data_IF_593632379058
#
_entry.id   IF_593632379058
#
_cell.length_a   1.000
_cell.length_b   1.000
_cell.length_c   1.000
_cell.angle_alpha   90.00
_cell.angle_beta   90.00
_cell.angle_gamma   90.00
#
_symmetry.space_group_name_H-M   'P 1'
#
loop_
_entity.id
_entity.type
_entity.pdbx_description
1 polymer ?
#
# COMPACT_ATOMS: atom_id res chain seq x y z
N UNK A 1 13.65 -11.22 13.25
CA UNK A 1 13.76 -10.82 11.80
C UNK A 1 12.60 -11.29 11.54
N UNK A 2 12.13 -10.28 10.54
CA UNK A 2 10.61 -10.33 9.77
C UNK A 2 10.87 -10.95 8.84
N UNK A 3 9.56 -11.72 8.62
CA UNK A 3 9.15 -12.65 7.41
C UNK A 3 8.87 -11.95 6.29
N UNK A 4 9.43 -12.98 4.82
CA UNK A 4 9.10 -12.01 3.19
C UNK A 4 7.64 -12.68 3.75
N UNK A 5 6.85 -11.53 2.45
CA UNK A 5 6.01 -11.76 2.52
C UNK A 5 5.20 -12.73 0.94
N UNK A 6 6.21 -13.46 1.63
CA UNK A 6 5.94 -14.44 -0.61
C UNK A 6 4.28 -14.71 -0.73
N UNK A 7 4.19 -14.39 -1.57
CA UNK A 7 2.35 -14.71 -1.61
C UNK A 7 1.57 -14.30 -1.02
N UNK A 8 1.69 -13.16 0.09
CA UNK A 8 0.48 -12.12 0.61
C UNK A 8 0.06 -11.12 -0.45
N UNK A 9 -1.24 -10.76 -0.38
CA UNK A 9 -1.46 -9.53 -1.12
C UNK A 9 -2.10 -8.73 -0.11
N UNK A 10 -2.53 -9.20 1.20
CA UNK A 10 -3.19 -8.18 1.97
C UNK A 10 -2.09 -7.62 2.94
N UNK A 11 -2.42 -6.16 2.59
CA UNK A 11 -1.31 -4.95 3.45
C UNK A 11 -2.18 -5.31 4.72
N UNK A 12 -3.00 -5.58 5.28
CA UNK A 12 -3.74 -5.39 6.87
C UNK A 12 -2.44 -6.68 7.23
N UNK A 13 -3.03 -8.00 6.67
CA UNK A 13 -2.11 -8.96 7.30
C UNK A 13 -0.31 -8.92 7.09
N UNK A 14 0.13 -8.33 6.15
CA UNK A 14 1.32 -7.32 5.96
C UNK A 14 1.77 -6.86 7.52
N UNK A 15 1.21 -5.77 7.52
CA UNK A 15 0.83 -4.65 8.54
C UNK A 15 0.95 -5.08 10.01
N UNK A 16 -0.04 -6.20 10.04
CA UNK A 16 -0.17 -7.03 11.52
C UNK A 16 0.86 -8.09 11.98
N UNK A 17 1.14 -8.83 10.94
CA UNK A 17 1.86 -10.14 10.82
C UNK A 17 3.63 -10.41 11.20
N UNK A 18 4.54 -9.01 11.41
CA UNK A 18 5.84 -8.74 11.49
C UNK A 18 6.20 -9.22 10.06
N UNK A 19 5.96 -9.06 8.92
CA UNK A 19 5.81 -9.04 7.63
C UNK A 19 7.37 -7.72 7.22
N UNK A 20 7.90 -7.75 5.86
CA UNK A 20 8.63 -6.94 5.39
C UNK A 20 7.94 -6.30 4.50
N UNK A 21 7.62 -4.41 4.28
CA UNK A 21 6.57 -4.25 3.53
C UNK A 21 7.20 -2.97 3.36
N UNK A 22 8.07 -2.62 1.76
CA UNK A 22 8.56 -1.65 1.32
C UNK A 22 7.89 -0.34 1.46
N UNK A 23 7.70 0.66 1.31
CA UNK A 23 6.75 1.74 1.78
C UNK A 23 6.65 2.26 0.22
N UNK A 24 5.25 2.09 0.12
CA UNK A 24 5.07 2.51 -1.44
C UNK A 24 3.91 3.76 -1.01
N UNK A 25 3.67 4.18 0.30
CA UNK A 25 2.07 5.13 0.38
C UNK A 25 1.99 6.28 -0.26
N UNK A 26 3.46 6.95 -0.82
CA UNK A 26 4.00 8.28 -1.31
C UNK A 26 2.93 8.10 -2.67
N UNK A 27 2.92 7.00 -3.23
CA UNK A 27 2.11 7.09 -4.35
C UNK A 27 0.57 6.85 -4.45
N UNK A 28 0.14 6.86 -2.91
CA UNK A 28 -1.19 6.88 -2.86
C UNK A 28 -1.51 8.31 -2.32
N UNK A 29 -0.25 9.08 -1.94
CA UNK A 29 -1.06 10.71 -1.45
C UNK A 29 -0.68 11.72 -3.15
N UNK A 30 0.31 11.27 -3.70
CA UNK A 30 0.71 11.46 -5.00
C UNK A 30 -1.08 11.47 -5.98
N UNK A 31 -1.67 9.97 -5.71
CA UNK A 31 -2.59 9.82 -6.71
C UNK A 31 -4.15 10.19 -6.40
N UNK A 32 -3.87 10.85 -4.95
CA UNK A 32 -4.86 11.76 -4.28
C UNK A 32 -4.73 13.40 -4.74
N UNK A 33 -3.64 13.99 -4.72
CA UNK A 33 -3.37 15.24 -4.86
C UNK A 33 -3.21 16.06 -6.53
N UNK A 34 -2.73 14.73 -7.19
CA UNK A 34 -3.10 14.83 -9.11
C UNK A 34 -3.76 14.52 -9.20
N UNK A 35 -5.09 16.09 -9.92
CA UNK A 35 -6.55 15.90 -10.10
C UNK A 35 -6.42 15.51 -11.81
N UNK A 36 -6.07 14.26 -11.64
CA UNK A 36 -5.77 13.47 -12.96
C UNK A 36 -6.19 12.39 -12.88
N UNK A 37 -7.35 11.91 -14.25
CA UNK A 37 -8.40 10.76 -14.56
C UNK A 37 -7.77 9.55 -14.18
N UNK A 38 -7.17 8.75 -15.55
CA UNK A 38 -7.27 7.33 -15.11
C UNK A 38 -6.00 6.94 -15.10
N UNK A 39 -5.86 6.11 -14.11
CA UNK A 39 -4.69 5.35 -13.75
C UNK A 39 -4.37 4.23 -14.13
N UNK A 40 -3.61 3.90 -15.12
CA UNK A 40 -3.12 2.38 -15.52
C UNK A 40 -2.22 1.62 -15.06
N UNK A 41 -2.53 0.24 -13.86
CA UNK A 41 -1.32 -0.06 -13.62
C UNK A 41 -0.92 -1.56 -14.62
N UNK A 42 0.08 -1.01 -15.12
CA UNK A 42 1.11 -1.66 -16.32
C UNK A 42 1.08 -3.41 -16.07
N UNK A 43 1.41 -4.55 -17.00
CA UNK A 43 1.03 -5.99 -16.91
C UNK A 43 2.51 -6.85 -16.42
N UNK A 44 3.35 -6.38 -15.72
CA UNK A 44 4.34 -7.00 -15.23
C UNK A 44 3.82 -8.28 -14.01
N UNK A 45 4.00 -9.51 -13.78
CA UNK A 45 3.44 -10.46 -13.53
C UNK A 45 4.42 -10.05 -12.10
N UNK A 46 3.55 -10.24 -10.75
CA UNK A 46 4.32 -10.76 -9.24
C UNK A 46 4.68 -8.77 -9.16
N UNK A 47 4.65 -7.82 -9.88
CA UNK A 47 4.93 -6.33 -9.49
C UNK A 47 4.33 -5.71 -8.12
N UNK A 48 3.12 -6.38 -7.18
CA UNK A 48 3.08 -6.12 -6.37
C UNK A 48 1.81 -4.71 -6.59
N UNK A 49 0.82 -5.32 -7.64
CA UNK A 49 -0.55 -4.21 -8.23
C UNK A 49 -1.13 -4.37 -7.60
N UNK A 50 -1.48 -6.41 -6.84
CA UNK A 50 -2.91 -6.56 -5.87
C UNK A 50 -2.68 -6.06 -4.81
N UNK A 51 -1.02 -6.05 -4.34
CA UNK A 51 -0.94 -5.79 -2.78
C UNK A 51 -1.27 -3.97 -2.93
N UNK A 52 -1.13 -3.06 -3.70
CA UNK A 52 -0.91 -1.74 -3.92
C UNK A 52 -2.58 -1.48 -3.86
N UNK A 53 -3.58 -2.18 -4.26
CA UNK A 53 -5.24 -2.27 -4.85
C UNK A 53 -5.66 -2.26 -3.32
N UNK A 54 -4.96 -3.21 -2.65
CA UNK A 54 -5.60 -3.65 -1.16
C UNK A 54 -4.72 -2.38 -0.39
N UNK A 55 -3.56 -2.01 -0.71
CA UNK A 55 -3.23 -0.88 0.15
C UNK A 55 -4.27 0.79 0.31
N UNK A 56 -4.50 0.95 -1.26
CA UNK A 56 -5.47 1.98 -1.65
C UNK A 56 -6.71 1.92 -0.76
N UNK A 57 -7.54 0.91 -0.59
CA UNK A 57 -8.45 0.04 -0.17
C UNK A 57 -8.57 0.64 1.47
N UNK A 58 -7.51 -0.11 2.16
CA UNK A 58 -7.06 0.56 3.65
C UNK A 58 -6.82 1.77 3.94
N UNK A 59 -6.59 2.75 2.88
CA UNK A 59 -6.00 3.90 3.24
C UNK A 59 -7.64 4.74 3.30
N UNK A 60 -8.30 4.44 1.89
CA UNK A 60 -9.89 5.25 1.74
C UNK A 60 -10.86 4.45 2.62
N UNK A 61 -10.25 3.46 3.67
CA UNK A 61 -11.53 2.79 4.25
C UNK A 61 -10.70 3.60 5.84
N UNK A 62 -9.95 4.66 6.01
CA UNK A 62 -9.87 4.83 6.80
C UNK A 62 -9.20 4.56 8.54
N UNK A 63 -8.58 3.11 7.66
CA UNK A 63 -7.19 1.72 8.30
C UNK A 63 -6.13 2.63 9.21
N UNK A 64 -6.21 4.10 9.23
CA UNK A 64 -4.77 4.71 9.81
C UNK A 64 -3.83 4.10 10.90
N UNK A 65 -4.23 2.99 11.49
CA UNK A 65 -3.50 1.63 12.55
C UNK A 65 -2.47 1.22 11.44
N UNK A 66 -2.98 1.14 10.12
CA UNK A 66 -2.31 0.08 9.35
C UNK A 66 -1.22 0.96 9.02
N UNK A 67 -0.93 2.25 8.19
CA UNK A 67 -0.16 3.36 8.02
C UNK A 67 0.88 3.96 9.15
N UNK A 68 0.90 3.57 10.22
CA UNK A 68 2.37 4.06 11.03
C UNK A 68 3.83 3.61 10.73
N UNK A 69 4.05 4.83 11.13
CA UNK A 69 5.80 4.79 10.59
C UNK A 69 5.86 4.63 9.07
N UNK A 70 4.90 4.99 8.49
CA UNK A 70 4.67 5.31 6.74
C UNK A 70 4.39 6.42 5.82
N UNK A 71 4.95 6.78 5.31
CA UNK A 71 5.01 8.47 4.59
C UNK A 71 3.45 9.00 4.81
N UNK A 72 2.35 7.95 4.18
CA UNK A 72 1.08 8.67 4.34
C UNK A 72 0.83 8.60 6.02
N UNK A 73 0.85 7.94 6.77
CA UNK A 73 0.96 8.47 8.07
C UNK A 73 0.71 9.87 8.56
N UNK A 74 1.14 10.78 7.90
CA UNK A 74 1.54 11.81 8.59
C UNK A 74 1.22 13.07 7.30
N UNK A 75 0.80 12.42 6.23
CA UNK A 75 0.99 12.80 4.64
C UNK A 75 -0.35 12.68 4.00
N UNK A 76 -1.75 12.65 4.87
CA UNK A 76 -2.98 12.31 4.12
C UNK A 76 -3.18 13.15 3.46
#
# INVERSE_FOLDING_TARGET
>A
MKKYPIGIQSFEKIRSGDFYYVDKTEFVYNLVKDESGYYFLSRPRRFGKSLFLDTLHQAFAGRKEYFKDLFLENNW
#
